data_IF_174371250066
#
_entry.id   IF_174371250066
#
_cell.length_a   1.000
_cell.length_b   1.000
_cell.length_c   1.000
_cell.angle_alpha   90.00
_cell.angle_beta   90.00
_cell.angle_gamma   90.00
#
_symmetry.space_group_name_H-M   'P 1'
#
loop_
_entity.id
_entity.type
_entity.pdbx_description
1 polymer ?
#
# COMPACT_ATOMS: atom_id res chain seq x y z
N UNK A 1 -3.61 -38.90 -65.07
CA UNK A 1 -2.61 -39.64 -64.53
C UNK A 1 -2.70 -39.21 -63.02
N UNK A 2 -2.73 -40.45 -62.41
CA UNK A 2 -2.71 -40.38 -61.04
C UNK A 2 -1.39 -40.18 -60.37
N UNK A 3 -1.07 -38.81 -59.61
CA UNK A 3 0.18 -38.57 -58.68
C UNK A 3 -0.28 -38.55 -57.50
N UNK A 4 0.53 -40.20 -56.95
CA UNK A 4 0.72 -40.16 -55.52
C UNK A 4 2.47 -39.96 -55.60
N UNK A 5 2.77 -39.01 -54.41
CA UNK A 5 3.67 -39.51 -53.93
C UNK A 5 3.77 -38.33 -52.81
N UNK A 6 3.78 -39.11 -51.69
CA UNK A 6 4.20 -38.61 -49.79
C UNK A 6 5.31 -37.80 -49.66
N UNK A 7 5.06 -36.50 -49.12
CA UNK A 7 6.26 -36.38 -47.96
C UNK A 7 6.02 -35.20 -47.03
N UNK A 8 5.56 -35.55 -46.26
CA UNK A 8 5.46 -34.22 -44.87
C UNK A 8 5.80 -35.03 -43.62
N UNK A 9 6.85 -35.14 -43.30
CA UNK A 9 7.39 -34.96 -42.10
C UNK A 9 6.50 -34.58 -40.94
N UNK A 10 6.02 -35.66 -40.13
CA UNK A 10 5.36 -34.89 -38.72
C UNK A 10 6.12 -35.09 -37.73
N UNK A 11 7.07 -33.55 -37.39
CA UNK A 11 7.30 -33.67 -36.31
C UNK A 11 6.53 -33.24 -34.98
N UNK A 12 6.17 -34.41 -34.42
CA UNK A 12 5.75 -34.46 -33.13
C UNK A 12 5.98 -33.58 -31.94
N UNK A 13 5.37 -32.60 -31.86
CA UNK A 13 5.58 -31.41 -30.57
C UNK A 13 6.17 -32.01 -29.16
N UNK A 14 6.98 -32.23 -29.01
CA UNK A 14 7.14 -32.64 -27.13
C UNK A 14 6.75 -31.70 -26.55
N UNK A 15 5.59 -31.87 -25.74
CA UNK A 15 4.60 -31.27 -25.05
C UNK A 15 5.16 -31.12 -23.71
N UNK A 16 6.01 -30.47 -23.24
CA UNK A 16 7.01 -30.01 -21.99
C UNK A 16 5.77 -29.93 -20.90
N UNK A 17 5.48 -30.86 -20.52
CA UNK A 17 4.85 -31.07 -19.18
C UNK A 17 5.42 -30.43 -17.72
N UNK A 18 5.65 -29.02 -17.95
CA UNK A 18 6.35 -28.29 -16.58
C UNK A 18 5.37 -28.72 -15.42
N UNK A 19 5.36 -30.00 -14.66
CA UNK A 19 5.57 -30.25 -13.31
C UNK A 19 6.30 -29.35 -12.32
N UNK A 20 5.89 -27.82 -12.07
CA UNK A 20 6.16 -27.09 -11.04
C UNK A 20 5.88 -27.73 -10.09
N UNK A 21 6.35 -28.62 -9.27
CA UNK A 21 6.37 -28.42 -7.71
C UNK A 21 5.94 -27.60 -7.05
N UNK A 22 4.49 -27.88 -6.32
CA UNK A 22 4.19 -26.99 -5.13
C UNK A 22 5.44 -26.58 -4.16
N UNK A 23 5.91 -25.45 -4.82
CA UNK A 23 6.42 -25.06 -3.85
C UNK A 23 4.74 -24.11 -3.03
N UNK A 24 4.91 -24.59 -1.56
CA UNK A 24 4.56 -23.98 -0.87
C UNK A 24 5.24 -23.24 -0.30
N UNK A 25 6.37 -22.35 -0.70
CA UNK A 25 6.97 -21.36 -0.23
C UNK A 25 5.85 -20.93 0.91
N UNK A 26 6.19 -20.64 2.23
CA UNK A 26 6.58 -19.79 2.99
C UNK A 26 6.78 -18.83 2.63
N UNK A 27 5.57 -17.98 1.70
CA UNK A 27 5.41 -16.30 1.56
C UNK A 27 5.77 -16.01 3.30
N UNK A 28 6.58 -15.20 3.69
CA UNK A 28 6.45 -14.18 4.72
C UNK A 28 5.62 -13.31 3.98
N UNK A 29 3.96 -13.25 3.82
CA UNK A 29 2.42 -12.65 3.50
C UNK A 29 3.20 -11.19 4.36
N UNK A 30 3.82 -10.72 3.87
CA UNK A 30 3.97 -9.15 4.36
C UNK A 30 2.53 -8.78 5.07
N UNK A 31 2.47 -8.84 5.79
CA UNK A 31 1.18 -8.02 7.22
C UNK A 31 0.77 -7.31 6.33
N UNK A 32 0.01 -6.74 5.69
CA UNK A 32 -0.33 -5.78 4.96
C UNK A 32 -1.21 -4.87 6.07
N UNK A 33 -1.10 -3.81 6.85
CA UNK A 33 -1.58 -3.42 7.84
C UNK A 33 -2.33 -2.21 7.09
N UNK A 34 -4.33 -2.23 7.38
CA UNK A 34 -4.91 -1.46 6.88
C UNK A 34 -4.40 0.17 7.16
N UNK A 35 -4.45 0.98 6.12
CA UNK A 35 -4.32 2.33 5.90
C UNK A 35 -5.35 2.91 5.86
N UNK A 36 -5.29 4.23 6.98
CA UNK A 36 -6.43 5.58 6.55
C UNK A 36 -4.92 6.86 6.00
N UNK A 37 -5.95 7.44 5.60
CA UNK A 37 -5.19 8.79 5.24
C UNK A 37 -6.77 9.85 5.70
N UNK A 38 -5.88 10.68 6.40
CA UNK A 38 -6.61 12.09 7.13
C UNK A 38 -5.97 13.41 6.80
N UNK A 39 -6.66 14.21 6.70
CA UNK A 39 -6.34 16.07 6.85
C UNK A 39 -6.50 16.26 8.49
N UNK A 40 -5.39 16.74 8.99
CA UNK A 40 -5.28 17.69 10.08
C UNK A 40 -4.65 18.89 9.62
N UNK A 41 -4.68 20.41 11.11
CA UNK A 41 -4.51 21.33 10.62
C UNK A 41 -3.16 21.57 11.44
N UNK A 42 -2.01 22.21 10.90
CA UNK A 42 -0.72 22.72 11.36
C UNK A 42 -0.43 24.27 11.88
N UNK A 43 -0.43 25.06 12.47
CA UNK A 43 -0.15 26.16 12.84
C UNK A 43 1.41 26.59 13.35
N UNK A 44 2.28 27.00 12.05
CA UNK A 44 3.90 27.00 12.57
C UNK A 44 5.16 26.97 11.30
N UNK A 45 5.89 26.94 11.22
CA UNK A 45 6.78 27.21 9.76
C UNK A 45 7.52 25.69 10.17
N UNK A 46 7.72 25.37 11.32
CA UNK A 46 8.13 23.91 10.83
C UNK A 46 7.79 22.92 10.70
N UNK A 47 7.93 21.77 9.16
CA UNK A 47 7.70 21.20 8.56
C UNK A 47 8.00 19.89 8.18
N UNK A 48 8.08 19.51 9.95
CA UNK A 48 8.99 18.33 10.13
C UNK A 48 7.83 17.23 10.28
N UNK A 49 8.46 16.15 10.45
CA UNK A 49 7.43 15.00 10.29
C UNK A 49 6.67 14.86 11.63
N UNK A 50 7.46 15.34 13.18
CA UNK A 50 6.87 15.24 13.94
C UNK A 50 5.56 15.78 14.48
N UNK A 51 5.73 17.13 13.67
CA UNK A 51 4.59 18.03 13.97
C UNK A 51 3.28 17.77 12.71
N UNK A 52 3.76 16.61 11.70
CA UNK A 52 2.90 15.85 10.80
C UNK A 52 2.16 15.32 11.86
N UNK A 53 2.68 14.53 12.13
CA UNK A 53 2.41 13.06 13.68
C UNK A 53 1.36 14.10 14.37
N UNK A 54 1.86 15.01 15.16
CA UNK A 54 0.78 15.63 16.10
C UNK A 54 -0.41 16.00 15.42
N UNK A 55 -0.28 16.91 14.19
CA UNK A 55 -1.63 17.45 13.77
C UNK A 55 -2.69 16.39 12.99
N UNK A 56 -2.02 15.19 13.01
CA UNK A 56 -2.65 13.93 12.29
C UNK A 56 -3.09 13.05 13.33
N UNK A 57 -2.31 12.92 14.17
CA UNK A 57 -2.50 11.60 15.12
C UNK A 57 -3.80 11.34 15.61
N UNK A 58 -4.55 12.27 15.98
CA UNK A 58 -5.93 11.75 16.71
C UNK A 58 -6.69 11.32 15.79
N UNK A 59 -6.82 12.47 14.55
CA UNK A 59 -7.64 11.84 13.12
C UNK A 59 -7.65 10.42 12.91
N UNK A 60 -6.05 10.05 13.02
CA UNK A 60 -5.57 8.73 12.31
C UNK A 60 -5.81 7.89 13.30
N UNK A 61 -6.06 7.79 14.79
CA UNK A 61 -6.04 7.14 15.82
C UNK A 61 -7.67 7.10 15.82
N UNK A 62 -8.65 8.07 15.98
CA UNK A 62 -10.31 8.00 15.34
C UNK A 62 -10.43 7.31 14.42
N UNK A 63 -10.26 7.60 13.21
CA UNK A 63 -10.81 6.99 11.84
C UNK A 63 -9.75 5.40 11.93
N UNK A 64 -8.70 4.85 12.47
CA UNK A 64 -8.12 3.52 12.59
C UNK A 64 -9.25 2.51 13.26
N UNK A 65 -9.75 3.03 14.55
CA UNK A 65 -10.72 2.95 15.71
C UNK A 65 -12.31 2.70 14.86
N UNK A 66 -12.51 3.24 14.02
CA UNK A 66 -14.01 3.72 13.34
C UNK A 66 -13.98 2.10 12.86
N UNK A 67 -12.50 2.18 11.84
CA UNK A 67 -12.64 1.14 10.56
C UNK A 67 -12.53 -0.16 10.57
N UNK A 68 -11.48 -0.47 11.60
CA UNK A 68 -10.47 -1.11 12.34
C UNK A 68 -10.72 -1.63 14.08
N UNK A 69 -11.88 -2.10 14.33
CA UNK A 69 -11.73 -1.96 15.72
C UNK A 69 -10.98 -2.88 16.75
N UNK A 70 -9.81 -3.52 16.33
CA UNK A 70 -9.07 -4.46 16.70
C UNK A 70 -7.87 -3.35 16.86
N UNK A 71 -7.97 -2.00 16.13
CA UNK A 71 -6.17 -1.38 16.40
C UNK A 71 -6.33 -0.72 16.85
N UNK A 72 -4.79 -1.46 17.92
CA UNK A 72 -3.72 -1.19 19.26
C UNK A 72 -3.07 0.12 19.15
N UNK A 73 -2.12 -0.07 18.16
CA UNK A 73 -1.39 1.10 17.70
C UNK A 73 -1.65 1.63 16.28
N UNK A 74 -0.64 2.62 15.70
CA UNK A 74 -1.04 3.56 14.53
C UNK A 74 0.71 3.66 14.19
N UNK A 75 0.65 3.73 12.92
CA UNK A 75 2.48 4.08 12.70
C UNK A 75 1.99 5.10 11.08
N UNK A 76 2.48 6.34 11.53
CA UNK A 76 2.66 7.24 10.16
C UNK A 76 3.85 6.90 8.88
N UNK A 77 3.05 6.73 8.17
CA UNK A 77 3.69 5.99 6.72
C UNK A 77 4.04 7.14 6.05
N UNK A 78 3.23 8.54 5.54
CA UNK A 78 3.53 9.17 4.33
C UNK A 78 3.01 10.54 5.26
N UNK A 79 3.49 11.53 4.92
CA UNK A 79 2.72 13.18 5.29
C UNK A 79 3.58 14.16 4.09
N UNK A 80 2.30 15.25 4.01
CA UNK A 80 2.67 16.34 3.43
C UNK A 80 1.80 17.33 3.89
N UNK A 81 2.73 18.40 3.82
CA UNK A 81 2.14 19.90 4.35
C UNK A 81 1.83 20.59 2.81
N UNK A 82 0.29 21.23 3.36
CA UNK A 82 0.12 22.44 2.01
C UNK A 82 0.18 23.00 1.77
N UNK A 83 0.44 24.38 1.08
CA UNK A 83 0.29 25.30 0.91
C UNK A 83 0.04 26.45 2.22
N UNK A 84 -0.05 27.24 2.70
CA UNK A 84 -0.71 28.23 3.78
C UNK A 84 -2.16 28.60 3.56
N UNK A 85 -2.80 28.58 4.59
CA UNK A 85 -4.23 28.78 3.87
C UNK A 85 -5.03 29.37 5.20
N UNK A 86 -5.08 30.45 5.82
CA UNK A 86 -5.10 32.06 4.41
C UNK A 86 -3.89 32.56 3.81
N UNK A 87 -3.45 32.88 2.67
CA UNK A 87 -2.28 33.08 2.21
C UNK A 87 -1.59 33.86 2.79
N UNK A 88 -0.09 33.67 3.40
CA UNK A 88 0.40 34.65 4.21
C UNK A 88 0.50 34.04 5.78
N UNK A 89 -0.80 33.32 6.21
CA UNK A 89 -0.25 32.50 7.39
C UNK A 89 0.53 31.58 7.72
N UNK A 90 0.69 31.16 8.80
CA UNK A 90 1.31 29.87 8.93
C UNK A 90 0.77 28.61 9.61
N UNK A 91 -0.56 29.09 8.96
CA UNK A 91 -1.61 27.80 8.76
C UNK A 91 -1.75 26.80 7.72
N UNK A 92 -1.51 25.60 7.97
CA UNK A 92 -1.05 24.46 6.98
C UNK A 92 -2.73 23.33 6.98
N UNK A 93 -2.81 22.43 5.48
CA UNK A 93 -3.48 21.12 5.83
C UNK A 93 -1.98 20.60 5.95
N UNK A 94 -2.44 19.31 6.58
CA UNK A 94 -1.44 18.38 6.30
C UNK A 94 -2.43 17.15 6.31
N UNK A 95 -1.82 16.33 4.79
CA UNK A 95 -2.62 15.31 4.68
C UNK A 95 -1.64 13.92 5.28
N UNK A 96 -1.82 13.09 5.86
CA UNK A 96 -0.60 11.94 6.11
C UNK A 96 -1.69 10.63 6.40
N UNK A 97 -0.96 10.06 5.48
CA UNK A 97 -1.49 8.23 5.79
C UNK A 97 -0.77 7.63 6.61
N UNK A 98 -1.25 6.48 7.54
CA UNK A 98 -1.14 5.85 8.50
C UNK A 98 -1.86 4.27 8.60
N UNK A 99 -0.51 3.39 8.79
CA UNK A 99 -1.00 2.02 8.99
C UNK A 99 -1.76 1.82 10.38
N UNK A 100 -2.97 0.89 10.57
CA UNK A 100 -3.37 0.61 11.93
C UNK A 100 -3.03 -0.82 11.93
N UNK A 101 -2.49 -1.05 13.32
CA UNK A 101 -1.35 -2.16 13.84
C UNK A 101 -2.10 -2.63 14.85
N UNK A 102 -2.12 -3.57 14.76
CA UNK A 102 -2.57 -4.58 15.63
C UNK A 102 -1.23 -5.21 16.82
N UNK A 103 -0.63 -4.52 17.57
CA UNK A 103 0.28 -5.50 18.50
C UNK A 103 0.33 -6.34 19.23
N UNK A 104 -0.43 -7.22 18.92
CA UNK A 104 -1.01 -8.43 19.24
C UNK A 104 -0.08 -9.62 18.61
#
# INVERSE_FOLDING_TARGET
>A
MHFFRSNRNRKSIAVAMLVMVSAFANHAAAKTFPKVDVIGSYTGTDLSSANAWKATWGNAWDSCRSQYKGTRSINMTWHQFGSPNPSGSNTRSVAATWECRDTN
#
